data_IF_813404882036
#
_entry.id   IF_813404882036
#
_cell.length_a   1.000
_cell.length_b   1.000
_cell.length_c   1.000
_cell.angle_alpha   90.00
_cell.angle_beta   90.00
_cell.angle_gamma   90.00
#
_symmetry.space_group_name_H-M   'P 1'
#
loop_
_entity.id
_entity.type
_entity.pdbx_description
1 polymer ?
#
# COMPACT_ATOMS: atom_id res chain seq x y z
N UNK A 1 -33.82 -13.07 36.60
CA UNK A 1 -33.37 -12.15 36.70
C UNK A 1 -32.16 -11.87 37.12
N UNK A 2 -31.66 -11.47 36.23
CA UNK A 2 -31.33 -9.91 35.79
C UNK A 2 -31.22 -9.55 34.41
N UNK A 3 -32.34 -8.85 34.05
CA UNK A 3 -32.00 -8.29 32.22
C UNK A 3 -31.09 -6.58 32.34
N UNK A 4 -29.83 -6.64 31.88
CA UNK A 4 -29.31 -5.65 31.95
C UNK A 4 -29.34 -5.35 30.69
N UNK A 5 -30.03 -3.94 30.19
CA UNK A 5 -30.38 -3.24 28.69
C UNK A 5 -29.06 -2.36 28.60
N UNK A 6 -28.15 -2.40 27.62
CA UNK A 6 -27.72 -1.22 27.30
C UNK A 6 -28.55 -0.87 26.11
N UNK A 7 -28.71 0.49 26.61
CA UNK A 7 -29.28 1.71 25.67
C UNK A 7 -28.24 2.28 24.90
N UNK A 8 -28.57 2.14 23.28
CA UNK A 8 -28.25 2.98 22.37
C UNK A 8 -28.08 4.55 22.87
N UNK A 9 -26.87 4.90 22.75
CA UNK A 9 -27.19 6.69 22.65
C UNK A 9 -26.10 7.12 21.83
N UNK A 10 -26.65 7.78 20.94
CA UNK A 10 -26.28 8.51 19.42
C UNK A 10 -24.94 9.24 19.84
N UNK A 11 -23.50 8.81 19.40
CA UNK A 11 -22.25 9.13 19.33
C UNK A 11 -22.10 9.29 18.04
N UNK A 12 -21.45 10.71 18.66
CA UNK A 12 -21.02 11.33 16.93
C UNK A 12 -20.13 11.01 16.29
N UNK A 13 -19.89 10.68 14.89
CA UNK A 13 -19.77 10.29 13.59
C UNK A 13 -18.20 10.47 13.91
N UNK A 14 -17.43 11.02 14.81
CA UNK A 14 -16.10 10.88 14.89
C UNK A 14 -15.60 10.22 15.34
N UNK A 15 -15.87 9.44 16.81
CA UNK A 15 -15.63 9.25 17.70
C UNK A 15 -15.62 7.29 16.99
N UNK A 16 -16.43 6.89 16.26
CA UNK A 16 -16.72 5.49 15.71
C UNK A 16 -15.31 5.49 14.81
N UNK A 17 -14.88 6.06 14.17
CA UNK A 17 -13.61 5.69 13.17
C UNK A 17 -11.92 5.60 13.70
N UNK A 18 -12.26 6.18 15.01
CA UNK A 18 -10.60 5.80 15.97
C UNK A 18 -11.32 5.09 16.38
N UNK A 19 -11.97 4.99 17.51
CA UNK A 19 -12.86 3.25 17.41
C UNK A 19 -12.52 2.38 16.42
N UNK A 20 -13.15 2.05 15.38
CA UNK A 20 -13.00 1.36 14.21
C UNK A 20 -11.74 0.75 13.96
N UNK A 21 -10.25 1.86 13.54
CA UNK A 21 -9.88 1.49 13.38
C UNK A 21 -8.35 1.14 14.93
N UNK A 22 -8.86 1.89 15.88
CA UNK A 22 -8.22 1.27 16.95
C UNK A 22 -9.32 -0.14 17.26
N UNK A 23 -10.48 -0.37 17.37
CA UNK A 23 -11.22 -1.26 17.94
C UNK A 23 -10.64 -2.57 16.09
N UNK A 24 -9.83 -2.22 14.91
CA UNK A 24 -9.95 -3.31 14.51
C UNK A 24 -8.22 -3.81 14.86
N UNK A 25 -7.16 -2.84 15.25
CA UNK A 25 -6.09 -3.59 15.56
C UNK A 25 -6.38 -3.77 17.49
N UNK A 26 -7.05 -3.27 17.91
CA UNK A 26 -7.70 -3.40 19.75
C UNK A 26 -8.19 -4.73 19.62
N UNK A 27 -9.35 -4.66 18.50
CA UNK A 27 -10.15 -6.43 18.36
C UNK A 27 -9.08 -7.50 17.59
N UNK A 28 -8.18 -6.84 16.97
CA UNK A 28 -7.03 -7.61 16.57
C UNK A 28 -6.43 -8.13 17.84
N UNK A 29 -5.75 -7.06 18.44
CA UNK A 29 -4.78 -7.80 19.79
C UNK A 29 -5.87 -8.59 20.54
N UNK A 30 -7.35 -7.56 21.15
CA UNK A 30 -8.18 -8.41 21.98
C UNK A 30 -9.07 -9.83 21.64
N UNK A 31 -9.22 -10.19 20.43
CA UNK A 31 -9.97 -10.95 19.91
C UNK A 31 -9.03 -12.22 20.13
N UNK A 32 -7.60 -12.25 19.52
CA UNK A 32 -6.06 -12.71 19.96
C UNK A 32 -6.21 -13.35 21.77
N UNK A 33 -6.14 -12.11 21.97
CA UNK A 33 -5.35 -12.28 23.65
C UNK A 33 -6.49 -12.87 24.94
N UNK A 34 -7.75 -13.20 24.03
CA UNK A 34 -9.13 -13.89 24.72
C UNK A 34 -9.17 -15.32 24.70
N UNK A 35 -8.95 -15.80 23.70
CA UNK A 35 -9.00 -17.61 23.50
C UNK A 35 -8.09 -18.12 23.38
N UNK A 36 -7.57 -19.06 24.26
CA UNK A 36 -7.43 -20.36 24.45
C UNK A 36 -8.35 -21.09 24.27
N UNK A 37 -9.70 -20.82 23.96
CA UNK A 37 -11.06 -21.79 23.31
C UNK A 37 -11.22 -21.47 22.20
N UNK A 38 -11.63 -22.15 21.32
CA UNK A 38 -11.88 -22.17 19.87
C UNK A 38 -12.86 -21.41 19.71
N UNK A 39 -12.72 -20.28 19.24
CA UNK A 39 -13.76 -19.11 18.55
C UNK A 39 -14.60 -19.64 17.04
N UNK A 40 -15.65 -19.74 16.80
CA UNK A 40 -15.74 -19.84 15.31
C UNK A 40 -15.88 -18.12 14.51
N UNK A 41 -15.58 -18.53 13.65
CA UNK A 41 -15.05 -16.44 13.26
C UNK A 41 -16.82 -16.38 12.48
N UNK A 42 -17.56 -17.29 12.25
CA UNK A 42 -19.13 -16.83 11.60
C UNK A 42 -19.95 -16.29 13.18
N UNK A 43 -19.85 -15.96 14.15
CA UNK A 43 -20.38 -15.70 15.46
C UNK A 43 -20.37 -13.78 15.42
N UNK A 44 -19.70 -13.30 15.30
CA UNK A 44 -19.04 -12.06 14.93
C UNK A 44 -19.92 -11.44 13.53
N UNK A 45 -20.05 -12.48 12.53
CA UNK A 45 -20.48 -11.94 11.57
C UNK A 45 -22.39 -12.21 11.32
N UNK A 46 -22.31 -13.05 12.14
CA UNK A 46 -24.02 -12.65 12.20
C UNK A 46 -24.76 -11.72 13.45
N UNK A 47 -23.89 -10.82 13.83
CA UNK A 47 -24.35 -9.88 14.32
C UNK A 47 -24.43 -8.52 13.47
N UNK A 48 -23.68 -8.61 12.24
CA UNK A 48 -23.94 -6.86 11.89
C UNK A 48 -25.03 -7.65 10.13
N UNK A 49 -24.79 -8.39 9.86
CA UNK A 49 -25.84 -8.95 9.09
C UNK A 49 -27.49 -8.31 9.37
N UNK A 50 -27.54 -8.63 10.72
CA UNK A 50 -28.93 -7.93 10.57
C UNK A 50 -29.44 -6.45 10.94
N UNK A 51 -28.79 -5.80 10.40
CA UNK A 51 -28.73 -4.45 9.73
C UNK A 51 -28.90 -4.05 8.51
N UNK A 52 -29.01 -4.93 7.33
CA UNK A 52 -29.20 -4.26 6.38
C UNK A 52 -30.31 -4.50 5.67
N UNK A 53 -30.76 -3.36 5.19
CA UNK A 53 -32.07 -3.29 4.30
C UNK A 53 -31.43 -3.47 2.81
N UNK A 54 -32.53 -4.03 2.53
CA UNK A 54 -32.37 -4.06 0.70
C UNK A 54 -32.20 -3.52 -0.28
N UNK A 55 -31.15 -3.25 -0.64
CA UNK A 55 -31.34 -2.29 -1.94
C UNK A 55 -31.59 -2.80 -3.06
N UNK A 56 -32.65 -2.54 -3.53
CA UNK A 56 -32.58 -2.74 -5.13
C UNK A 56 -32.11 -2.44 -6.14
N UNK A 57 -31.79 -3.36 -7.71
CA UNK A 57 -31.25 -3.47 -8.46
C UNK A 57 -31.27 -2.21 -9.59
N UNK A 58 -30.83 -1.12 -9.87
CA UNK A 58 -30.80 -0.49 -11.30
C UNK A 58 -30.44 -1.31 -12.70
N UNK A 59 -31.37 -1.28 -13.27
CA UNK A 59 -31.22 -1.72 -15.07
C UNK A 59 -30.35 -0.71 -16.04
N UNK A 60 -29.39 -0.76 -16.09
CA UNK A 60 -28.59 0.09 -17.43
C UNK A 60 -29.05 -0.26 -18.56
N UNK A 61 -30.03 0.37 -19.51
CA UNK A 61 -30.33 0.17 -20.86
C UNK A 61 -29.03 0.55 -21.84
N UNK A 62 -28.65 -0.14 -22.59
CA UNK A 62 -27.95 0.15 -23.71
C UNK A 62 -28.59 0.82 -25.12
N UNK A 63 -27.82 2.11 -25.23
CA UNK A 63 -28.04 2.68 -26.64
C UNK A 63 -26.92 2.43 -27.50
N UNK A 64 -27.39 1.61 -28.44
CA UNK A 64 -26.23 1.88 -29.64
C UNK A 64 -26.06 2.80 -30.77
N UNK A 65 -25.43 4.08 -30.60
CA UNK A 65 -25.10 5.13 -31.67
C UNK A 65 -23.65 5.13 -32.43
N UNK A 66 -24.09 4.72 -33.78
CA UNK A 66 -23.64 5.13 -35.18
C UNK A 66 -22.47 5.74 -35.34
N UNK A 67 -21.37 5.25 -36.70
CA UNK A 67 -20.11 5.44 -36.49
C UNK A 67 -20.73 6.90 -38.10
N UNK A 68 -19.82 8.36 -38.49
CA UNK A 68 -19.42 8.71 -39.09
C UNK A 68 -18.48 9.37 -39.68
N UNK A 69 -17.94 8.79 -40.69
CA UNK A 69 -16.70 8.99 -41.43
C UNK A 69 -16.77 11.06 -41.92
N UNK A 70 -15.72 11.60 -41.80
CA UNK A 70 -15.09 12.08 -43.13
C UNK A 70 -14.00 12.66 -42.97
N UNK A 71 -12.89 12.73 -43.92
CA UNK A 71 -12.39 13.77 -44.72
C UNK A 71 -10.72 13.82 -44.58
N UNK A 72 -10.19 13.61 -45.64
CA UNK A 72 -8.42 13.51 -45.94
C UNK A 72 -8.10 14.96 -45.92
N UNK A 73 -7.29 15.76 -45.32
CA UNK A 73 -6.40 16.82 -45.58
C UNK A 73 -5.40 16.18 -45.92
N UNK A 74 -4.83 16.30 -47.29
CA UNK A 74 -3.62 16.40 -48.03
C UNK A 74 -2.32 17.50 -47.08
N UNK A 75 -1.68 17.41 -46.66
CA UNK A 75 -0.61 18.01 -45.99
C UNK A 75 0.63 17.65 -46.66
N UNK A 76 0.91 18.70 -47.12
CA UNK A 76 2.68 18.71 -48.14
C UNK A 76 3.79 18.76 -47.09
N UNK A 77 4.55 17.46 -47.30
CA UNK A 77 6.01 16.86 -46.97
C UNK A 77 7.11 18.19 -47.68
N UNK A 78 7.33 18.02 -46.53
CA UNK A 78 8.79 19.16 -46.31
C UNK A 78 9.75 18.27 -45.27
N UNK A 79 9.96 16.78 -45.61
CA UNK A 79 11.05 16.15 -45.26
C UNK A 79 12.10 16.43 -45.13
N UNK A 80 12.81 17.10 -44.21
CA UNK A 80 14.26 17.09 -44.03
C UNK A 80 14.65 15.69 -42.99
N UNK A 81 15.19 14.81 -43.18
CA UNK A 81 15.42 13.87 -41.99
C UNK A 81 16.00 14.43 -41.24
N UNK A 82 15.78 14.45 -40.17
CA UNK A 82 16.67 15.03 -38.52
C UNK A 82 16.42 13.41 -38.37
N UNK A 83 17.64 12.86 -38.80
CA UNK A 83 18.05 12.03 -38.11
C UNK A 83 18.91 12.06 -36.93
N UNK A 84 18.52 12.67 -36.08
CA UNK A 84 18.94 12.42 -35.01
C UNK A 84 19.11 11.17 -33.81
N UNK A 85 19.48 10.10 -33.95
CA UNK A 85 19.28 8.99 -33.47
C UNK A 85 19.80 9.26 -31.97
N UNK A 86 18.75 9.36 -31.27
CA UNK A 86 18.67 9.72 -29.86
C UNK A 86 19.50 8.00 -28.97
N UNK A 87 20.11 8.49 -27.57
CA UNK A 87 20.96 6.61 -27.47
C UNK A 87 19.91 6.92 -26.58
N UNK A 88 19.71 5.40 -26.71
CA UNK A 88 18.79 4.41 -26.08
C UNK A 88 18.42 4.41 -24.43
N UNK A 89 19.92 5.17 -24.17
CA UNK A 89 19.79 5.84 -22.57
C UNK A 89 19.01 6.97 -22.69
N UNK A 90 19.21 7.85 -23.39
CA UNK A 90 18.63 9.15 -23.13
C UNK A 90 16.71 9.03 -23.29
N UNK A 91 16.41 7.77 -24.09
CA UNK A 91 15.11 7.31 -23.94
C UNK A 91 14.54 6.84 -22.70
N UNK A 92 15.36 5.74 -21.88
CA UNK A 92 15.03 5.30 -20.78
C UNK A 92 14.88 6.30 -19.63
N UNK A 93 16.32 7.26 -19.93
CA UNK A 93 15.98 8.25 -18.78
C UNK A 93 14.93 9.14 -18.83
N UNK A 94 14.14 9.51 -20.00
CA UNK A 94 13.17 10.33 -20.83
C UNK A 94 11.84 9.38 -20.11
N UNK A 95 11.42 8.15 -20.47
CA UNK A 95 10.81 7.23 -19.64
C UNK A 95 10.95 7.16 -17.94
N UNK A 96 11.69 7.35 -17.23
CA UNK A 96 11.61 7.47 -16.22
C UNK A 96 11.28 8.87 -15.68
N UNK A 97 11.58 9.69 -16.07
CA UNK A 97 11.23 11.46 -16.37
C UNK A 97 9.97 11.32 -15.87
N UNK A 98 9.22 10.61 -16.77
CA UNK A 98 7.60 10.67 -17.53
C UNK A 98 6.79 10.38 -16.37
N UNK A 99 7.60 8.50 -16.12
CA UNK A 99 6.90 8.00 -14.87
C UNK A 99 6.84 9.14 -13.60
N UNK A 100 7.90 9.32 -13.69
CA UNK A 100 7.96 10.41 -11.81
C UNK A 100 7.20 11.46 -11.92
N UNK A 101 7.19 12.07 -12.95
CA UNK A 101 6.33 13.17 -13.62
C UNK A 101 5.01 13.08 -13.18
N UNK A 102 4.28 11.69 -13.56
CA UNK A 102 3.07 11.30 -14.01
C UNK A 102 2.80 10.40 -12.27
N UNK A 103 3.59 10.16 -11.52
CA UNK A 103 3.59 9.92 -10.41
C UNK A 103 3.13 10.77 -9.41
N UNK A 104 3.54 12.03 -9.59
CA UNK A 104 3.90 13.31 -8.59
C UNK A 104 2.56 13.62 -9.18
N UNK A 105 1.56 13.73 -10.31
CA UNK A 105 0.48 14.40 -10.91
C UNK A 105 0.39 15.68 -10.97
N UNK A 106 1.66 15.97 -11.63
CA UNK A 106 1.83 17.47 -11.81
C UNK A 106 0.66 18.62 -11.77
N UNK A 107 0.90 19.19 -10.55
CA UNK A 107 0.32 20.45 -10.11
C UNK A 107 0.78 21.52 -10.73
N UNK A 108 0.58 21.79 -12.19
CA UNK A 108 0.89 23.16 -12.48
C UNK A 108 -0.50 23.98 -12.19
N UNK A 109 -2.00 23.19 -12.53
CA UNK A 109 -3.15 23.80 -11.83
C UNK A 109 -3.40 24.10 -10.56
N UNK A 110 -3.23 25.08 -10.09
CA UNK A 110 -3.47 24.60 -8.41
C UNK A 110 -4.72 25.51 -8.10
N UNK A 111 -5.73 25.32 -9.11
CA UNK A 111 -7.04 25.71 -8.62
C UNK A 111 -7.99 24.27 -8.65
N UNK A 112 -8.23 23.55 -7.58
CA UNK A 112 -9.22 22.75 -7.46
C UNK A 112 -9.25 21.44 -7.98
N UNK A 113 -8.73 20.31 -7.15
CA UNK A 113 -9.14 19.38 -6.72
C UNK A 113 -8.32 18.19 -6.13
N UNK A 114 -8.66 17.76 -5.00
CA UNK A 114 -7.24 16.68 -4.44
C UNK A 114 -7.39 14.96 -4.90
N UNK A 115 -8.07 14.95 -6.09
CA UNK A 115 -8.14 13.74 -6.59
C UNK A 115 -7.56 13.26 -7.86
N UNK A 116 -6.80 14.25 -8.43
CA UNK A 116 -5.89 13.90 -9.93
C UNK A 116 -4.89 12.45 -9.31
N UNK A 117 -5.22 11.20 -8.76
CA UNK A 117 -4.06 10.51 -8.91
C UNK A 117 -4.23 10.15 -10.13
N UNK A 118 -3.17 9.45 -11.06
CA UNK A 118 -2.29 9.29 -12.37
C UNK A 118 -3.80 7.83 -12.28
N UNK A 119 -3.96 7.92 -13.84
CA UNK A 119 -4.99 6.97 -13.87
C UNK A 119 -3.54 5.37 -14.05
N UNK A 120 -4.13 3.98 -13.93
CA UNK A 120 -3.78 2.74 -13.43
C UNK A 120 -3.45 2.46 -15.21
N UNK A 121 -3.92 2.77 -15.71
CA UNK A 121 -3.87 2.47 -17.62
C UNK A 121 -2.51 3.11 -17.67
N UNK A 122 -2.33 4.50 -17.69
CA UNK A 122 -0.99 5.45 -17.92
C UNK A 122 -0.18 4.78 -17.10
N UNK A 123 0.18 4.86 -15.92
CA UNK A 123 0.63 4.45 -14.89
C UNK A 123 1.68 2.85 -15.36
N UNK A 124 0.40 2.09 -15.64
CA UNK A 124 0.93 0.18 -16.14
C UNK A 124 1.99 0.67 -17.47
N UNK A 125 1.59 1.49 -18.22
CA UNK A 125 1.91 1.58 -19.88
C UNK A 125 3.51 2.25 -19.71
N UNK A 126 3.92 3.19 -18.83
CA UNK A 126 4.72 3.97 -18.48
C UNK A 126 5.45 2.85 -17.84
N UNK A 127 5.34 2.07 -16.95
CA UNK A 127 5.83 0.75 -15.97
C UNK A 127 6.36 -0.41 -17.12
N UNK A 128 4.97 -0.74 -18.02
CA UNK A 128 6.09 -1.63 -19.13
C UNK A 128 6.96 -1.31 -20.03
N UNK A 129 6.59 -0.14 -20.55
CA UNK A 129 8.06 0.66 -21.30
C UNK A 129 9.05 0.85 -20.66
N UNK A 130 9.23 1.02 -19.34
CA UNK A 130 10.30 1.25 -18.34
C UNK A 130 11.14 -0.05 -18.14
N UNK A 131 10.03 -1.14 -18.48
CA UNK A 131 10.67 -2.57 -17.95
C UNK A 131 10.70 -3.23 -19.19
N UNK A 132 10.65 -2.89 -20.33
CA UNK A 132 11.27 -3.55 -21.80
C UNK A 132 12.44 -3.04 -22.46
N UNK A 133 12.55 -1.36 -21.74
CA UNK A 133 12.82 -0.46 -22.04
C UNK A 133 14.68 -1.15 -21.08
N UNK A 134 14.77 -1.48 -20.08
CA UNK A 134 15.38 -2.13 -19.05
C UNK A 134 15.84 -3.18 -19.73
N UNK A 135 15.36 -4.08 -19.81
CA UNK A 135 15.51 -5.33 -20.43
C UNK A 135 16.18 -5.51 -21.54
N UNK A 136 16.10 -4.44 -22.65
CA UNK A 136 16.52 -4.37 -23.49
C UNK A 136 18.05 -4.34 -23.78
N UNK A 137 18.35 -2.94 -22.28
CA UNK A 137 19.83 -2.48 -22.28
C UNK A 137 20.55 -3.17 -20.83
N UNK A 138 19.77 -4.34 -20.94
CA UNK A 138 20.26 -5.21 -19.44
C UNK A 138 20.74 -4.06 -17.96
N UNK A 139 19.55 -3.36 -17.62
CA UNK A 139 19.65 -2.77 -16.99
C UNK A 139 18.77 -2.69 -16.34
N UNK A 140 18.30 -3.17 -14.78
CA UNK A 140 17.40 -2.92 -13.43
C UNK A 140 16.50 -4.58 -13.39
N UNK A 141 16.99 -5.47 -14.07
CA UNK A 141 16.84 -6.88 -13.98
C UNK A 141 16.71 -7.68 -13.10
N UNK A 142 17.95 -7.28 -12.34
CA UNK A 142 18.10 -8.47 -11.37
C UNK A 142 18.49 -8.03 -9.71
N UNK A 143 17.74 -6.94 -9.14
CA UNK A 143 17.24 -6.12 -8.04
C UNK A 143 17.40 -7.12 -6.82
N UNK A 144 17.17 -8.26 -6.77
CA UNK A 144 17.68 -9.10 -5.45
C UNK A 144 18.56 -9.95 -5.42
N UNK A 145 20.24 -9.38 -6.10
CA UNK A 145 21.12 -9.97 -6.24
C UNK A 145 21.80 -8.93 -6.43
N UNK A 146 21.81 -7.94 -6.82
CA UNK A 146 22.75 -6.35 -7.29
C UNK A 146 23.18 -5.68 -5.96
N UNK A 147 22.45 -5.91 -5.16
CA UNK A 147 22.52 -5.11 -3.53
C UNK A 147 22.16 -3.79 -4.04
N UNK A 148 21.31 -3.56 -5.25
CA UNK A 148 20.61 -2.21 -5.45
C UNK A 148 19.52 -1.78 -4.74
N UNK A 149 18.68 -2.67 -4.37
CA UNK A 149 17.67 -2.80 -3.39
C UNK A 149 17.66 -2.57 -1.87
N UNK A 150 18.90 -2.38 -1.45
CA UNK A 150 19.35 -2.04 -0.36
C UNK A 150 19.32 -0.22 0.36
N UNK A 151 18.80 0.02 0.86
CA UNK A 151 18.26 1.55 1.15
C UNK A 151 17.22 1.73 1.65
N UNK A 152 17.24 3.30 1.76
CA UNK A 152 15.47 3.84 2.05
C UNK A 152 14.52 3.93 0.76
N UNK A 153 13.54 3.90 0.42
CA UNK A 153 12.64 3.87 -0.55
C UNK A 153 11.05 4.61 -0.06
N UNK A 154 10.61 5.79 -0.95
CA UNK A 154 9.60 6.31 -0.52
C UNK A 154 8.15 5.82 -1.35
N UNK A 155 6.96 5.84 -1.72
CA UNK A 155 6.14 5.47 -2.22
C UNK A 155 5.60 6.87 -3.71
N UNK A 156 5.86 6.41 -4.54
CA UNK A 156 5.37 7.76 -5.33
C UNK A 156 4.11 6.86 -5.52
N UNK A 157 3.40 6.02 -6.11
CA UNK A 157 2.27 5.57 -6.46
C UNK A 157 2.31 4.34 -6.18
N UNK A 158 0.80 4.06 -5.80
CA UNK A 158 -0.02 3.12 -5.42
C UNK A 158 -0.99 3.10 -6.03
N UNK A 159 -1.65 1.62 -6.44
CA UNK A 159 -3.09 1.29 -7.53
C UNK A 159 -4.02 1.45 -6.05
N UNK A 160 -3.75 1.07 -5.00
CA UNK A 160 -4.57 1.32 -4.23
C UNK A 160 -4.63 2.56 -2.67
N UNK A 161 -4.94 2.16 -1.86
CA UNK A 161 -4.72 2.74 -0.74
C UNK A 161 -3.27 2.92 -0.58
N UNK A 162 -2.72 3.89 0.05
CA UNK A 162 -1.37 4.16 0.04
C UNK A 162 -0.81 2.83 1.48
N UNK A 163 -1.31 2.33 2.41
CA UNK A 163 -1.37 1.31 3.41
C UNK A 163 -1.42 0.12 2.69
N UNK A 164 -1.63 -0.28 1.47
CA UNK A 164 -1.56 -1.48 0.78
C UNK A 164 -0.10 -1.97 0.47
N UNK A 165 0.84 -0.91 0.60
CA UNK A 165 1.77 -0.64 0.12
C UNK A 165 2.49 -1.95 1.17
N UNK A 166 2.54 -1.98 2.71
CA UNK A 166 3.06 -2.94 3.43
C UNK A 166 2.57 -4.14 3.41
N UNK A 167 3.94 -4.89 3.32
CA UNK A 167 4.22 -6.67 3.71
C UNK A 167 2.89 -7.18 4.86
N UNK A 168 2.46 -6.40 5.81
CA UNK A 168 1.61 -6.85 6.56
C UNK A 168 -0.25 -7.24 5.91
N UNK A 169 -0.40 -5.87 4.61
CA UNK A 169 -1.94 -5.81 4.47
C UNK A 169 -1.49 -7.10 3.26
N UNK A 170 -0.42 -7.38 2.61
CA UNK A 170 -0.70 -8.55 1.43
C UNK A 170 -0.23 -10.43 2.81
N UNK A 171 0.23 -10.03 3.84
CA UNK A 171 -0.02 -11.55 4.56
C UNK A 171 -1.43 -11.44 4.93
N UNK A 172 -2.33 -10.45 5.66
CA UNK A 172 -3.27 -10.18 5.47
C UNK A 172 -4.13 -10.77 4.87
N UNK A 173 -4.14 -10.46 3.42
CA UNK A 173 -4.75 -10.75 2.73
C UNK A 173 -4.99 -12.28 2.32
N UNK A 174 -3.26 -12.75 2.71
CA UNK A 174 -3.38 -14.31 2.28
C UNK A 174 -4.10 -14.87 3.39
N UNK A 175 -4.05 -14.25 4.81
CA UNK A 175 -5.10 -15.08 6.00
C UNK A 175 -6.50 -15.13 5.54
N UNK A 176 -7.02 -14.48 4.92
CA UNK A 176 -8.22 -14.19 5.10
C UNK A 176 -8.91 -13.94 3.37
N UNK A 177 -8.82 -14.04 2.87
CA UNK A 177 -8.62 -14.11 1.02
C UNK A 177 -10.11 -13.77 0.80
N UNK A 178 -11.33 -14.14 1.12
CA UNK A 178 -12.74 -13.83 0.94
C UNK A 178 -12.99 -12.46 1.84
N UNK A 179 -12.37 -12.06 2.87
CA UNK A 179 -12.70 -11.13 3.85
C UNK A 179 -11.90 -9.96 3.43
N UNK A 180 -10.51 -9.94 3.09
CA UNK A 180 -9.79 -8.77 2.88
C UNK A 180 -10.31 -7.43 2.00
N UNK A 181 -10.85 -8.09 0.93
CA UNK A 181 -11.49 -7.31 -0.27
C UNK A 181 -12.70 -6.16 0.87
N UNK A 182 -13.48 -6.97 1.51
CA UNK A 182 -14.25 -6.17 2.24
C UNK A 182 -14.13 -5.35 3.13
N UNK A 183 -13.13 -6.04 3.86
CA UNK A 183 -12.51 -4.97 5.17
C UNK A 183 -11.48 -3.64 4.17
N UNK A 184 -10.75 -4.01 3.29
CA UNK A 184 -10.18 -3.14 2.64
C UNK A 184 -11.05 -1.67 2.27
N UNK A 185 -12.31 -2.48 1.13
CA UNK A 185 -13.21 -1.66 1.35
C UNK A 185 -14.22 -0.58 2.11
N UNK A 186 -13.91 -0.96 3.25
CA UNK A 186 -14.46 -0.30 4.62
C UNK A 186 -13.45 0.77 4.90
N UNK A 187 -12.49 0.43 5.00
CA UNK A 187 -11.74 1.38 5.06
C UNK A 187 -11.07 2.13 4.62
N UNK A 188 -11.34 1.66 2.99
CA UNK A 188 -10.88 2.77 1.65
C UNK A 188 -12.45 3.64 1.46
N UNK A 189 -13.48 3.39 2.08
CA UNK A 189 -14.71 4.08 2.22
C UNK A 189 -14.37 5.69 2.80
N UNK A 190 -14.09 5.40 4.10
CA UNK A 190 -13.20 6.42 4.88
C UNK A 190 -13.01 7.68 4.16
N UNK A 191 -13.92 9.01 3.96
CA UNK A 191 -13.64 9.81 3.38
C UNK A 191 -12.39 10.87 3.97
N UNK A 192 -11.47 11.83 3.14
CA UNK A 192 -10.68 12.87 3.96
C UNK A 192 -11.51 13.85 4.27
N UNK A 193 -11.78 14.47 5.36
CA UNK A 193 -10.68 14.66 6.47
C UNK A 193 -10.57 13.71 7.11
N UNK A 194 -11.58 12.72 7.39
CA UNK A 194 -11.69 11.85 8.83
C UNK A 194 -10.83 10.57 8.95
N UNK A 195 -10.04 10.27 7.74
CA UNK A 195 -9.52 9.70 7.59
C UNK A 195 -8.29 10.09 6.58
N UNK A 196 -6.44 10.38 6.42
CA UNK A 196 -5.93 10.83 5.51
C UNK A 196 -5.06 9.78 5.31
N UNK A 197 -4.21 9.66 4.38
CA UNK A 197 -3.33 8.16 4.20
C UNK A 197 -1.99 9.05 3.81
N UNK A 198 -0.82 9.97 4.34
CA UNK A 198 0.47 10.16 4.33
C UNK A 198 1.19 9.45 3.48
N UNK A 199 2.46 9.71 3.37
CA UNK A 199 3.72 9.18 3.08
C UNK A 199 4.10 7.82 3.06
N UNK A 200 4.65 6.67 2.36
CA UNK A 200 4.82 5.53 3.21
C UNK A 200 6.53 5.30 2.79
N UNK A 201 7.12 4.89 3.52
CA UNK A 201 8.15 4.83 3.46
C UNK A 201 8.80 3.43 3.57
N UNK A 202 10.14 2.27 2.77
CA UNK A 202 10.55 1.35 3.12
C UNK A 202 11.88 1.22 3.53
N UNK A 203 12.73 0.84 4.26
CA UNK A 203 13.73 0.47 5.13
C UNK A 203 14.35 -0.53 4.10
N UNK A 204 15.19 -1.19 3.83
CA UNK A 204 15.63 -2.36 3.11
C UNK A 204 16.92 -2.79 3.56
N UNK A 205 17.55 -3.55 4.57
CA UNK A 205 18.38 -3.87 4.81
C UNK A 205 18.89 -5.42 4.71
N UNK A 206 20.05 -5.43 3.88
CA UNK A 206 20.26 -6.65 3.48
C UNK A 206 21.60 -6.87 4.05
N UNK A 207 21.75 -8.77 4.50
CA UNK A 207 23.14 -8.90 4.73
C UNK A 207 24.15 -8.80 3.98
N UNK A 208 25.84 -9.18 4.07
CA UNK A 208 26.86 -9.62 3.46
C UNK A 208 26.01 -10.41 1.90
N UNK A 209 25.43 -11.07 2.92
CA UNK A 209 25.07 -12.26 1.69
C UNK A 209 24.11 -11.40 0.11
N UNK A 210 23.44 -10.71 0.82
CA UNK A 210 22.25 -10.15 0.07
C UNK A 210 21.27 -11.29 -0.25
N UNK A 211 20.79 -12.58 0.35
CA UNK A 211 20.12 -13.46 0.69
C UNK A 211 19.06 -12.99 1.52
N UNK A 212 19.34 -12.59 2.92
CA UNK A 212 18.74 -11.96 4.48
C UNK A 212 18.84 -11.26 4.59
N UNK A 213 17.75 -10.62 5.68
CA UNK A 213 18.26 -9.32 5.90
C UNK A 213 16.50 -8.83 6.34
N UNK A 214 16.38 -7.41 6.70
CA UNK A 214 15.32 -6.80 6.90
C UNK A 214 14.62 -5.73 6.20
N UNK A 215 12.98 -5.95 6.02
CA UNK A 215 12.54 -4.75 5.49
C UNK A 215 11.51 -4.08 6.85
N UNK A 216 11.79 -2.80 6.86
CA UNK A 216 10.42 -2.04 7.59
C UNK A 216 9.79 -1.34 6.49
N UNK A 217 8.39 -1.56 6.74
CA UNK A 217 7.99 -0.38 6.19
C UNK A 217 6.84 0.39 6.79
N UNK A 218 7.17 1.73 6.51
CA UNK A 218 6.49 2.83 7.64
C UNK A 218 5.35 3.15 6.86
N UNK A 219 4.13 3.62 7.54
CA UNK A 219 3.15 4.34 6.54
C UNK A 219 2.10 5.04 7.72
N UNK A 220 2.49 6.41 7.44
CA UNK A 220 1.98 7.80 7.94
C UNK A 220 0.54 7.22 7.66
N UNK A 221 -0.45 7.65 8.96
CA UNK A 221 -2.07 7.67 8.72
C UNK A 221 -2.48 8.73 9.70
N UNK A 222 -3.08 9.48 9.41
CA UNK A 222 -4.01 10.69 10.26
C UNK A 222 -5.56 10.16 10.40
N UNK A 223 -6.01 10.79 11.09
CA UNK A 223 -7.32 10.76 11.28
C UNK A 223 -8.20 11.80 12.59
N UNK A 224 -9.01 12.09 12.55
CA UNK A 224 -9.61 13.47 13.21
C UNK A 224 -9.57 14.26 12.40
N UNK A 225 -9.68 14.38 11.59
CA UNK A 225 -9.09 15.78 11.01
C UNK A 225 -7.66 16.16 11.11
N UNK A 226 -6.91 15.10 11.30
CA UNK A 226 -5.53 15.92 11.13
C UNK A 226 -5.29 15.87 12.79
N UNK A 227 -6.33 15.66 14.08
CA UNK A 227 -5.80 15.54 15.23
C UNK A 227 -4.95 14.52 15.82
N UNK A 228 -5.04 13.48 14.79
CA UNK A 228 -4.53 12.03 15.31
C UNK A 228 -3.45 11.49 14.33
N UNK A 229 -2.75 11.85 14.64
CA UNK A 229 -1.65 11.13 13.31
C UNK A 229 -0.76 9.70 14.02
N UNK A 230 -0.58 8.47 13.46
CA UNK A 230 0.31 7.45 13.75
C UNK A 230 0.96 6.88 12.32
N UNK A 231 2.46 6.70 12.96
CA UNK A 231 2.78 6.07 11.94
C UNK A 231 3.00 4.34 12.04
N UNK A 232 2.35 3.57 10.91
CA UNK A 232 2.07 2.31 10.76
C UNK A 232 3.37 1.35 10.58
N UNK A 233 3.95 0.93 11.49
CA UNK A 233 5.50 0.43 10.89
C UNK A 233 5.28 -0.92 10.87
N UNK A 234 5.12 -1.48 10.15
CA UNK A 234 5.34 -3.46 9.87
C UNK A 234 6.98 -3.74 9.75
N UNK A 235 7.50 -4.24 10.67
CA UNK A 235 8.41 -5.44 10.24
C UNK A 235 8.54 -6.58 9.66
N UNK A 236 9.35 -7.28 9.12
CA UNK A 236 9.43 -7.90 8.19
C UNK A 236 10.89 -8.80 7.79
N UNK A 237 11.09 -9.85 7.99
CA UNK A 237 12.37 -10.52 7.83
C UNK A 237 12.55 -10.77 6.25
N UNK A 238 13.83 -10.57 5.83
CA UNK A 238 13.78 -11.23 4.11
C UNK A 238 14.80 -12.81 4.42
N UNK A 239 13.81 -13.50 4.38
CA UNK A 239 14.08 -15.26 4.12
C UNK A 239 14.87 -15.76 3.72
N UNK A 240 14.90 -15.18 1.92
CA UNK A 240 15.54 -15.72 0.79
C UNK A 240 15.30 -15.11 -0.22
N UNK A 241 16.31 -14.41 -1.64
CA UNK A 241 15.65 -14.37 -2.91
C UNK A 241 14.38 -15.60 -3.51
N UNK A 242 13.82 -15.47 -4.53
CA UNK A 242 12.65 -16.18 -4.86
C UNK A 242 13.00 -15.80 -6.54
N UNK A 243 13.54 -16.47 -7.77
CA UNK A 243 14.05 -16.00 -8.24
C UNK A 243 15.26 -15.18 -8.84
N UNK A 244 15.41 -14.40 -9.95
CA UNK A 244 16.00 -12.84 -10.11
C UNK A 244 15.68 -11.72 -9.50
N UNK A 245 14.29 -11.65 -9.31
CA UNK A 245 13.45 -10.22 -8.97
C UNK A 245 12.85 -10.20 -7.73
N UNK A 246 12.70 -11.71 -7.07
CA UNK A 246 11.51 -12.06 -5.58
C UNK A 246 12.24 -11.89 -4.23
N UNK A 247 11.80 -11.40 -3.61
CA UNK A 247 12.27 -11.36 -1.88
C UNK A 247 11.02 -12.20 -1.38
N UNK A 248 11.51 -13.13 -0.92
CA UNK A 248 10.49 -13.62 0.10
C UNK A 248 10.70 -13.19 1.58
N UNK A 249 9.29 -12.22 2.38
CA UNK A 249 9.51 -11.82 3.05
C UNK A 249 8.34 -12.25 4.25
N UNK A 250 8.79 -12.64 5.91
CA UNK A 250 7.93 -13.13 6.59
C UNK A 250 7.78 -11.64 7.45
N UNK A 251 6.61 -11.52 7.69
CA UNK A 251 6.23 -10.16 8.27
C UNK A 251 6.33 -11.22 10.21
N UNK A 252 6.95 -9.89 11.03
CA UNK A 252 7.35 -10.18 12.16
C UNK A 252 6.24 -9.52 12.79
N UNK A 253 6.16 -8.49 12.79
CA UNK A 253 5.36 -7.60 13.90
C UNK A 253 4.62 -6.24 13.14
N UNK A 254 3.90 -6.02 13.80
CA UNK A 254 3.31 -4.55 13.42
C UNK A 254 2.75 -3.28 14.60
N UNK A 255 3.56 -2.55 14.10
CA UNK A 255 3.16 -2.03 16.19
C UNK A 255 2.70 0.09 15.16
N UNK A 256 1.32 0.95 15.56
CA UNK A 256 1.77 2.00 15.40
C UNK A 256 2.30 3.01 15.90
N UNK A 257 3.36 3.49 15.56
CA UNK A 257 4.55 4.24 16.25
C UNK A 257 3.90 5.67 16.26
N UNK A 258 4.71 6.61 17.30
CA UNK A 258 4.57 8.16 16.79
C UNK A 258 2.97 8.81 17.05
N UNK A 259 2.36 7.88 17.75
CA UNK A 259 0.99 8.08 17.68
C UNK A 259 0.38 9.46 18.63
N UNK A 260 0.04 9.92 18.10
CA UNK A 260 -0.95 11.14 18.79
C UNK A 260 -1.94 10.83 19.08
N UNK A 261 -3.05 10.07 18.50
CA UNK A 261 -3.90 9.61 19.15
C UNK A 261 -4.00 8.97 20.38
N UNK A 262 -3.19 8.13 20.93
CA UNK A 262 -3.45 7.91 22.26
C UNK A 262 -3.24 8.88 22.88
N UNK A 263 -2.06 9.71 22.62
CA UNK A 263 -2.33 10.91 23.65
C UNK A 263 -3.28 11.59 23.82
N UNK A 264 -4.21 11.96 22.47
CA UNK A 264 -5.22 12.52 22.40
C UNK A 264 -6.23 11.90 23.21
N UNK A 265 -6.30 10.22 23.72
CA UNK A 265 -7.32 10.12 24.01
C UNK A 265 -7.00 9.60 25.40
N UNK A 266 -6.32 9.44 26.09
CA UNK A 266 -5.43 9.46 27.20
C UNK A 266 -4.57 10.36 27.88
N UNK A 267 -4.69 11.77 27.61
CA UNK A 267 -4.25 13.08 27.54
C UNK A 267 -3.01 12.46 29.34
N UNK A 268 -1.82 12.86 29.14
CA UNK A 268 -0.55 13.09 30.50
C UNK A 268 0.20 12.03 30.45
N UNK A 269 1.13 11.34 31.04
CA UNK A 269 2.21 10.77 31.09
C UNK A 269 1.91 9.47 30.85
N UNK A 270 0.65 8.92 31.36
CA UNK A 270 -0.17 7.48 31.20
C UNK A 270 0.48 7.26 29.89
N UNK A 271 -0.83 8.13 28.77
CA UNK A 271 -0.81 8.13 27.65
C UNK A 271 0.72 7.47 26.43
N UNK A 272 1.94 8.73 27.29
CA UNK A 272 2.87 8.17 26.81
C UNK A 272 3.53 7.23 26.63
N UNK A 273 3.89 7.14 27.86
CA UNK A 273 4.13 5.78 28.47
C UNK A 273 3.97 4.44 27.92
N UNK A 274 2.55 4.64 27.45
CA UNK A 274 1.55 3.01 26.74
C UNK A 274 2.11 3.07 25.18
N UNK A 275 2.07 4.23 25.14
CA UNK A 275 2.86 4.57 22.91
C UNK A 275 3.89 3.92 23.06
N UNK A 276 5.16 4.51 24.33
CA UNK A 276 6.46 4.24 23.99
C UNK A 276 6.82 3.09 24.35
N UNK A 277 6.05 2.38 25.78
CA UNK A 277 6.43 0.87 25.93
C UNK A 277 5.61 -0.23 25.66
N UNK A 278 4.23 -0.12 25.05
CA UNK A 278 3.50 -0.92 24.54
C UNK A 278 4.29 -2.23 23.62
N UNK A 279 4.62 -2.83 23.42
CA UNK A 279 5.20 -4.32 22.44
C UNK A 279 4.59 -3.85 21.31
N UNK A 280 5.60 -4.45 20.50
CA UNK A 280 4.83 -4.95 18.83
C UNK A 280 4.05 -5.34 18.72
N UNK A 281 3.14 -5.78 18.07
CA UNK A 281 1.64 -6.70 18.14
C UNK A 281 2.35 -8.09 16.65
N UNK A 282 2.54 -9.09 17.37
CA UNK A 282 3.18 -10.39 16.40
C UNK A 282 2.20 -10.65 15.44
N UNK A 283 2.44 -9.90 14.31
CA UNK A 283 1.24 -9.69 13.36
C UNK A 283 1.59 -11.17 12.40
N UNK A 284 3.12 -11.56 12.37
CA UNK A 284 3.77 -13.25 12.04
C UNK A 284 2.87 -13.89 12.45
N UNK A 285 2.91 -14.21 13.55
CA UNK A 285 2.43 -15.59 14.56
C UNK A 285 0.98 -15.37 14.61
N UNK A 286 0.66 -14.53 14.47
CA UNK A 286 -1.20 -14.54 14.53
C UNK A 286 -1.53 -14.82 12.90
N UNK A 287 -1.14 -13.99 11.91
CA UNK A 287 -1.56 -14.54 10.89
C UNK A 287 -1.15 -16.11 10.38
N UNK A 288 0.09 -16.66 10.71
CA UNK A 288 0.05 -18.13 10.77
C UNK A 288 -0.52 -18.96 11.25
N UNK A 289 -1.38 -18.66 12.92
CA UNK A 289 -1.65 -19.31 12.80
C UNK A 289 -3.77 -19.47 12.81
N UNK A 290 -3.43 -18.66 11.80
CA UNK A 290 -5.14 -18.15 11.02
C UNK A 290 -5.02 -19.46 9.98
N UNK A 291 -3.87 -18.64 8.95
CA UNK A 291 -3.69 -19.71 7.89
C UNK A 291 -2.28 -19.99 7.94
N UNK A 292 -1.64 -21.02 7.62
CA UNK A 292 -0.52 -21.56 7.65
C UNK A 292 0.26 -21.50 6.47
N UNK A 293 1.52 -20.62 6.68
CA UNK A 293 1.83 -19.42 5.21
C UNK A 293 1.75 -18.05 5.11
N UNK A 294 0.29 -18.06 5.96
CA UNK A 294 -0.24 -16.50 5.14
C UNK A 294 0.77 -15.60 5.65
N UNK A 295 1.77 -15.69 6.56
CA UNK A 295 2.89 -14.79 7.37
C UNK A 295 3.77 -14.44 6.00
N UNK A 296 4.13 -15.18 5.35
CA UNK A 296 5.11 -14.58 4.29
C UNK A 296 4.67 -14.67 2.74
N UNK A 297 5.09 -13.70 2.30
CA UNK A 297 4.56 -12.78 1.04
C UNK A 297 5.98 -12.58 0.11
N UNK A 298 5.96 -12.61 -1.35
CA UNK A 298 6.66 -12.45 -1.92
C UNK A 298 6.70 -11.25 -2.42
N UNK A 299 7.61 -10.17 -2.36
CA UNK A 299 7.89 -9.07 -2.97
C UNK A 299 8.54 -8.92 -4.42
N UNK A 300 7.91 -9.38 -5.41
CA UNK A 300 8.71 -9.20 -6.78
C UNK A 300 8.98 -7.65 -7.33
N UNK A 301 10.06 -7.64 -7.76
CA UNK A 301 10.73 -6.08 -8.33
C UNK A 301 11.26 -6.31 -9.36
N UNK A 302 10.34 -5.98 -10.67
CA UNK A 302 10.66 -6.04 -12.01
C UNK A 302 11.76 -5.16 -12.70
N UNK A 303 11.93 -4.00 -12.11
CA UNK A 303 12.73 -3.16 -12.23
C UNK A 303 13.38 -2.19 -11.26
N UNK A 304 14.35 -1.74 -10.91
CA UNK A 304 15.68 -1.02 -9.97
C UNK A 304 16.93 -0.42 -10.37
N UNK A 305 16.82 1.03 -10.26
CA UNK A 305 17.68 1.58 -10.59
C UNK A 305 17.89 2.20 -9.14
N UNK A 306 19.17 3.47 -9.28
CA UNK A 306 19.63 4.23 -8.62
C UNK A 306 18.64 5.14 -7.95
N UNK A 307 17.29 5.17 -8.68
CA UNK A 307 16.29 6.40 -8.41
C UNK A 307 15.15 5.88 -8.54
N UNK A 308 14.59 4.79 -8.99
CA UNK A 308 13.35 4.15 -8.93
C UNK A 308 13.09 2.62 -8.73
N UNK A 309 12.42 1.80 -8.52
CA UNK A 309 12.17 0.71 -8.07
C UNK A 309 10.60 0.25 -8.55
N UNK A 310 10.11 -0.29 -8.83
CA UNK A 310 8.87 -1.04 -9.36
C UNK A 310 9.01 -2.35 -8.67
N UNK A 311 7.78 -2.43 -7.57
CA UNK A 311 7.61 -4.02 -7.12
C UNK A 311 6.18 -4.31 -7.09
N UNK A 312 6.00 -5.16 -7.08
CA UNK A 312 4.59 -6.12 -6.76
C UNK A 312 4.50 -7.36 -5.89
N UNK A 313 3.19 -7.22 -5.53
CA UNK A 313 2.95 -8.32 -4.88
C UNK A 313 3.04 -9.62 -5.47
N UNK A 314 3.26 -10.97 -5.18
CA UNK A 314 3.08 -12.58 -6.24
C UNK A 314 2.15 -13.04 -6.04
N UNK A 315 1.28 -12.26 -5.13
CA UNK A 315 -0.34 -12.67 -5.40
C UNK A 315 -0.86 -12.30 -6.32
N UNK A 316 -1.43 -12.87 -7.39
CA UNK A 316 -2.14 -12.97 -8.97
C UNK A 316 -3.15 -11.91 -9.04
N UNK A 317 -3.72 -11.66 -7.81
CA UNK A 317 -5.30 -11.29 -7.50
C UNK A 317 -4.63 -9.40 -7.17
N UNK A 318 -3.08 -9.40 -6.46
CA UNK A 318 -2.52 -7.83 -6.55
C UNK A 318 -1.19 -7.72 -6.90
N UNK A 319 -1.07 -7.92 -8.27
CA UNK A 319 -0.27 -7.84 -9.45
C UNK A 319 0.33 -6.69 -9.74
N UNK A 320 -0.21 -5.50 -9.25
CA UNK A 320 -0.34 -4.20 -9.72
C UNK A 320 1.07 -3.45 -9.26
N UNK A 321 1.68 -2.27 -10.11
CA UNK A 321 2.79 -2.16 -9.62
C UNK A 321 2.95 -1.23 -8.35
N UNK A 322 3.70 -0.91 -7.70
CA UNK A 322 4.07 0.15 -6.52
C UNK A 322 5.25 0.83 -7.57
N UNK A 323 5.09 2.41 -7.51
CA UNK A 323 6.74 2.63 -7.54
C UNK A 323 6.76 3.67 -6.67
N UNK A 324 8.14 3.18 -6.44
CA UNK A 324 8.98 3.74 -5.74
C UNK A 324 10.08 4.75 -5.86
N UNK A 325 10.53 5.46 -5.10
CA UNK A 325 11.68 6.78 -5.29
C UNK A 325 12.57 6.16 -4.02
N UNK A 326 14.29 5.75 -4.88
CA UNK A 326 15.11 6.16 -3.53
C UNK A 326 15.16 7.46 -2.76
N UNK A 327 15.62 7.20 -1.45
CA UNK A 327 15.87 8.29 -0.72
C UNK A 327 17.34 8.39 -0.47
N UNK A 328 18.04 7.23 0.28
CA UNK A 328 18.79 6.95 0.40
C UNK A 328 19.22 5.24 0.45
N UNK A 329 20.67 5.65 -0.03
CA UNK A 329 21.24 3.95 0.23
C UNK A 329 21.41 3.45 1.37
N UNK A 330 21.86 1.81 1.30
CA UNK A 330 22.06 1.54 2.82
C UNK A 330 23.80 1.97 2.91
N UNK A 331 24.36 2.52 4.04
CA UNK A 331 25.05 2.78 4.85
C UNK A 331 25.68 3.91 4.70
N UNK A 332 24.84 5.07 3.33
CA UNK A 332 25.20 6.18 3.77
C UNK A 332 25.12 7.29 4.99
N UNK A 333 25.89 7.21 5.74
CA UNK A 333 25.70 8.09 6.88
C UNK A 333 25.17 9.86 6.53
N UNK A 334 24.06 10.34 6.73
CA UNK A 334 23.96 11.75 6.99
C UNK A 334 24.33 12.04 7.18
N UNK A 335 25.75 12.88 6.13
CA UNK A 335 26.55 14.11 6.67
C UNK A 335 25.90 15.39 7.45
#
# INVERSE_FOLDING_TARGET
MTSLLFRSSVLSNGTCLLHLLSLLFVSFTHAFQYNGNTINPQSVFLQQQQQRRPFHPFSLSRQHQQQHHNHHHRVLYSSVPSDVSSSPYETLDDIKADLLRTCKGTTTDSNNNNNNKPSLANIQDLVSQLEDMGEQMGVGQSSAITGILAGEWELLYSPEDVTRSSPFFWAFAQAFPEQADQIFGITDSIPSPIKDVGPAYQSIQLDETGRDGKLISKVKVSTLNGMATSIMTTRADIVQPVGVDGLMLRVDTTKPEDSTAIATLFPGPLGRFINDNAPPFPSGDVLERIQPGSSTVIMRTTFCDESIRISRNDNNQYALPYVWRRCKFAGSETI
#
